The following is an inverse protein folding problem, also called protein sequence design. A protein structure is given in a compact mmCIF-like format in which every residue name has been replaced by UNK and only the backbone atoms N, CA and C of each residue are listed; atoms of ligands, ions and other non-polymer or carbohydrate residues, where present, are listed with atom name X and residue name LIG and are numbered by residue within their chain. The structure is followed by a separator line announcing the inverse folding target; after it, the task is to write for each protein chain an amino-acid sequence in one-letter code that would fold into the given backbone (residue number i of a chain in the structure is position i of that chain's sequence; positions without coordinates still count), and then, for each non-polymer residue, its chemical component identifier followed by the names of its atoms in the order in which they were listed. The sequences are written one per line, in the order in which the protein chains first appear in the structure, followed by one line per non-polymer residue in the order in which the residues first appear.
data_IF_910263173173
#
_entry.id   IF_910263173173
#
_cell.length_a   1.000
_cell.length_b   1.000
_cell.length_c   1.000
_cell.angle_alpha   90.00
_cell.angle_beta   90.00
_cell.angle_gamma   90.00
#
_symmetry.space_group_name_H-M   'P 1'
#
loop_
_entity.id
_entity.type
_entity.pdbx_description
1 polymer ?
#
# COMPACT_ATOMS: atom_id res chain seq x y z
N UNK A 1 -12.73 6.24 7.77
CA UNK A 1 -11.46 5.66 7.90
C UNK A 1 -11.45 4.50 8.19
N UNK A 2 -10.95 3.69 7.18
CA UNK A 2 -11.18 2.65 6.65
C UNK A 2 -10.06 1.33 7.62
N UNK A 3 -10.42 1.09 8.77
CA UNK A 3 -10.22 0.04 9.79
C UNK A 3 -8.74 0.05 10.42
N UNK A 4 -7.75 1.09 10.41
CA UNK A 4 -6.29 1.11 10.35
C UNK A 4 -6.17 2.06 11.60
N UNK A 5 -5.71 1.59 12.68
CA UNK A 5 -5.32 2.23 14.07
C UNK A 5 -4.05 2.56 13.97
N UNK A 6 -3.64 3.63 14.39
CA UNK A 6 -2.17 3.92 15.18
C UNK A 6 -2.19 3.38 16.48
N UNK A 7 -0.89 1.97 17.31
CA UNK A 7 -0.61 1.41 18.44
C UNK A 7 0.12 2.41 18.64
N UNK A 8 0.65 2.20 20.61
CA UNK A 8 1.19 2.95 20.99
C UNK A 8 2.49 2.60 20.72
N UNK A 9 2.99 1.28 20.31
CA UNK A 9 4.46 1.39 19.52
C UNK A 9 4.90 1.74 18.21
N UNK A 10 4.18 2.72 17.45
CA UNK A 10 3.96 2.77 16.30
C UNK A 10 3.31 1.85 15.12
N UNK A 11 3.18 2.89 14.21
CA UNK A 11 3.06 1.96 12.53
C UNK A 11 1.59 2.17 12.63
N UNK A 12 1.47 0.93 11.48
CA UNK A 12 -0.27 0.91 11.15
C UNK A 12 -1.03 -0.57 11.48
N UNK A 13 -1.59 -0.69 12.46
CA UNK A 13 -2.88 -1.84 12.15
C UNK A 13 -3.59 -1.59 11.62
N UNK A 14 -4.26 -3.38 10.95
CA UNK A 14 -5.84 -3.14 10.58
C UNK A 14 -6.66 -3.66 11.22
N UNK A 15 -7.78 -3.51 11.70
CA UNK A 15 -8.71 -4.00 12.75
C UNK A 15 -10.13 -4.40 11.68
N UNK A 16 -10.34 -4.38 10.50
CA UNK A 16 -10.74 -4.47 9.51
C UNK A 16 -11.17 -5.96 9.63
N UNK A 17 -11.97 -6.68 10.25
CA UNK A 17 -12.41 -7.91 10.67
C UNK A 17 -12.43 -8.86 8.76
N UNK A 18 -13.35 -7.88 8.05
CA UNK A 18 -13.46 -8.61 6.58
C UNK A 18 -11.76 -8.61 5.57
N UNK A 19 -11.11 -7.85 6.21
CA UNK A 19 -9.70 -7.50 5.14
C UNK A 19 -9.24 -8.72 6.14
N UNK A 20 -8.93 -8.57 7.44
CA UNK A 20 -8.08 -10.26 8.20
C UNK A 20 -8.85 -11.16 7.49
N UNK A 21 -10.15 -11.34 7.44
CA UNK A 21 -11.15 -12.99 7.36
C UNK A 21 -9.99 -13.65 5.91
N UNK A 22 -10.30 -12.45 5.13
CA UNK A 22 -9.84 -12.68 3.81
C UNK A 22 -8.26 -13.15 3.86
N UNK A 23 -7.78 -12.84 4.77
CA UNK A 23 -5.87 -13.45 4.62
C UNK A 23 -6.15 -14.62 4.93
N UNK A 24 -7.17 -14.98 6.18
CA UNK A 24 -6.97 -15.94 7.01
C UNK A 24 -6.02 -17.04 6.16
N UNK A 25 -5.64 -18.05 6.49
CA UNK A 25 -5.11 -19.34 5.40
C UNK A 25 -4.15 -18.81 4.33
N UNK A 26 -3.72 -17.68 3.90
CA UNK A 26 -2.60 -17.42 3.33
C UNK A 26 -1.45 -17.92 3.76
N UNK A 27 -0.90 -17.63 4.76
CA UNK A 27 0.04 -17.93 5.82
C UNK A 27 0.57 -19.88 5.76
N UNK A 28 -1.14 -20.19 6.00
CA UNK A 28 -0.76 -22.07 5.82
C UNK A 28 -0.52 -22.14 4.45
N UNK A 29 -1.39 -21.54 3.23
CA UNK A 29 -0.80 -21.80 2.08
C UNK A 29 0.41 -21.62 1.63
N UNK A 30 1.18 -20.75 1.99
CA UNK A 30 2.67 -20.48 1.74
C UNK A 30 3.86 -21.58 2.16
N UNK A 31 3.21 -22.04 3.63
CA UNK A 31 4.01 -22.67 4.53
C UNK A 31 3.77 -23.99 3.50
N UNK A 32 2.49 -24.55 3.34
CA UNK A 32 2.61 -25.92 2.77
C UNK A 32 3.27 -25.87 1.63
N UNK A 33 3.27 -25.16 0.59
CA UNK A 33 4.45 -24.75 -0.62
C UNK A 33 5.68 -24.79 -0.54
N UNK A 34 6.23 -24.32 0.67
CA UNK A 34 7.67 -24.13 1.26
C UNK A 34 8.00 -25.49 1.68
N UNK A 35 7.22 -26.57 2.28
CA UNK A 35 7.27 -27.25 3.06
C UNK A 35 7.41 -28.44 2.31
N UNK A 36 6.29 -28.62 0.98
CA UNK A 36 6.61 -29.36 -0.30
C UNK A 36 7.28 -29.52 -0.92
N UNK A 37 8.40 -27.99 -1.40
CA UNK A 37 9.22 -27.82 -2.33
C UNK A 37 10.73 -28.54 -1.54
N UNK A 38 10.91 -28.02 0.36
CA UNK A 38 12.33 -28.96 0.46
C UNK A 38 12.09 -29.91 0.77
N UNK A 39 10.70 -30.69 0.98
CA UNK A 39 10.73 -32.45 0.94
C UNK A 39 10.95 -32.97 -0.54
N UNK A 40 10.31 -32.32 -1.50
CA UNK A 40 10.63 -32.62 -2.87
C UNK A 40 11.56 -32.27 -3.73
N UNK A 41 13.05 -31.62 -2.61
CA UNK A 41 14.22 -31.03 -3.03
C UNK A 41 14.12 -30.05 -4.35
N UNK A 42 13.26 -29.61 -4.16
CA UNK A 42 12.73 -28.42 -5.53
C UNK A 42 13.20 -27.38 -5.35
N UNK A 43 13.61 -26.11 -6.33
CA UNK A 43 13.79 -24.62 -6.10
C UNK A 43 12.87 -24.24 -5.55
N UNK A 44 13.09 -23.31 -4.13
CA UNK A 44 11.91 -22.40 -3.57
C UNK A 44 11.61 -21.32 -4.43
N UNK A 45 12.40 -21.05 -5.63
CA UNK A 45 11.68 -20.06 -6.62
C UNK A 45 11.07 -20.70 -7.72
N UNK A 46 10.77 -21.95 -7.64
CA UNK A 46 9.21 -22.36 -8.24
C UNK A 46 8.19 -22.09 -7.53
N UNK A 47 8.08 -21.59 -5.87
CA UNK A 47 6.66 -21.73 -5.54
C UNK A 47 6.04 -20.29 -6.21
N UNK A 48 4.56 -20.55 -6.59
CA UNK A 48 3.86 -20.39 -6.76
C UNK A 48 3.09 -19.03 -5.82
N UNK A 49 3.09 -17.71 -5.50
CA UNK A 49 2.79 -17.08 -4.37
C UNK A 49 0.94 -16.57 -4.70
N UNK A 50 0.28 -17.25 -4.10
CA UNK A 50 -0.93 -16.78 -4.37
C UNK A 50 -1.07 -15.31 -4.67
N UNK A 51 -2.52 -15.20 -5.71
CA UNK A 51 -2.79 -13.78 -6.13
C UNK A 51 -2.87 -13.12 -4.87
N UNK A 52 -3.39 -13.26 -3.62
CA UNK A 52 -4.56 -12.29 -2.83
C UNK A 52 -2.86 -12.06 -1.99
N UNK A 53 -1.70 -12.37 -2.20
CA UNK A 53 -0.16 -12.04 -1.58
C UNK A 53 -0.34 -10.75 -2.06
N UNK A 54 -0.42 -10.50 -3.12
CA UNK A 54 -0.15 -8.87 -4.03
C UNK A 54 -1.14 -8.09 -4.11
N UNK A 55 -0.82 -6.67 -4.37
CA UNK A 55 -1.34 -5.25 -4.16
C UNK A 55 -2.40 -5.65 -5.71
N UNK A 56 -3.67 -5.50 -5.40
CA UNK A 56 -4.36 -5.50 -6.79
C UNK A 56 -4.66 -4.34 -7.73
N UNK A 57 -4.12 -2.95 -7.38
CA UNK A 57 -3.92 -2.28 -7.75
C UNK A 57 -2.59 -1.96 -8.63
N UNK A 58 -2.00 -1.23 -9.50
CA UNK A 58 -0.81 -1.33 -10.35
C UNK A 58 -0.38 -0.15 -8.96
N UNK A 59 1.17 0.12 -9.60
CA UNK A 59 2.29 0.83 -8.76
C UNK A 59 1.45 2.53 -9.16
N UNK A 60 1.13 2.59 -10.63
CA UNK A 60 0.83 3.95 -11.35
C UNK A 60 -0.46 4.11 -10.97
N UNK A 61 -1.85 3.46 -10.77
CA UNK A 61 -2.54 3.76 -9.85
C UNK A 61 -2.75 4.00 -8.81
N UNK A 62 -1.39 3.84 -7.60
CA UNK A 62 -1.46 4.01 -6.24
C UNK A 62 -0.33 5.53 -6.38
N UNK A 63 0.22 5.64 -7.62
CA UNK A 63 0.67 7.07 -7.59
C UNK A 63 -0.18 8.13 -8.03
N UNK A 64 -1.20 7.94 -8.60
CA UNK A 64 -2.35 8.79 -9.04
C UNK A 64 -3.11 9.05 -7.83
N UNK A 65 -3.14 8.22 -7.03
CA UNK A 65 -4.07 8.32 -5.82
C UNK A 65 -2.90 9.39 -4.37
N UNK A 66 -1.92 9.70 -4.95
CA UNK A 66 -1.31 10.45 -4.05
C UNK A 66 -1.04 11.66 -4.57
N UNK A 67 -1.63 11.68 -5.73
CA UNK A 67 -1.98 13.16 -6.59
C UNK A 67 -3.31 13.46 -6.61
N UNK A 68 -4.14 12.29 -5.83
CA UNK A 68 -5.90 13.17 -6.17
C UNK A 68 -6.20 14.46 -5.62
N UNK A 69 -5.59 14.56 -4.66
CA UNK A 69 -5.73 16.16 -4.23
C UNK A 69 -5.14 17.00 -4.55
N UNK A 70 -4.07 17.04 -5.55
CA UNK A 70 -3.48 17.89 -6.20
C UNK A 70 -4.40 19.31 -6.73
N UNK A 71 -5.26 18.77 -7.59
CA UNK A 71 -6.26 19.85 -7.75
C UNK A 71 -6.89 20.42 -7.29
N UNK A 72 -7.06 20.31 -5.94
CA UNK A 72 -7.53 21.00 -4.66
C UNK A 72 -6.51 21.87 -4.49
N UNK A 73 -5.71 21.79 -4.35
CA UNK A 73 -4.33 22.15 -3.45
C UNK A 73 -3.58 23.36 -4.93
N UNK A 74 -3.22 22.84 -5.66
CA UNK A 74 -2.61 23.92 -6.40
C UNK A 74 -3.10 24.49 -7.00
N UNK A 75 -4.98 24.57 -6.96
CA UNK A 75 -5.64 25.40 -7.72
C UNK A 75 -5.90 26.54 -6.65
N UNK A 76 -5.97 26.59 -5.47
CA UNK A 76 -5.59 27.46 -4.18
C UNK A 76 -3.91 28.27 -3.94
N UNK A 77 -3.09 27.30 -4.06
CA UNK A 77 -1.87 27.56 -4.40
C UNK A 77 -1.72 28.72 -5.34
N UNK A 78 -1.80 28.69 -6.98
CA UNK A 78 -1.94 29.33 -7.53
C UNK A 78 -2.91 30.80 -7.32
N UNK A 79 -4.01 30.65 -7.00
CA UNK A 79 -4.59 32.11 -6.53
C UNK A 79 -4.16 32.52 -5.14
N UNK A 80 -2.94 31.95 -4.46
CA UNK A 80 -2.57 32.21 -3.48
C UNK A 80 -0.99 33.59 -3.82
N UNK A 81 -1.26 35.06 -3.51
CA UNK A 81 -0.29 35.88 -3.45
C UNK A 81 0.73 35.96 -2.41
N UNK A 82 0.67 35.36 -1.09
CA UNK A 82 1.73 34.96 -0.29
C UNK A 82 2.68 33.81 -0.57
N UNK A 83 3.83 33.97 -1.32
CA UNK A 83 4.47 32.65 -1.36
C UNK A 83 5.06 31.58 -0.41
N UNK A 84 4.59 32.02 1.19
CA UNK A 84 4.79 31.47 1.81
C UNK A 84 3.19 30.46 2.34
N UNK A 85 2.42 31.20 2.27
CA UNK A 85 1.29 30.19 2.32
C UNK A 85 0.96 29.42 0.82
N UNK A 86 1.65 29.73 -0.23
CA UNK A 86 1.73 29.35 -1.41
C UNK A 86 2.30 27.72 -1.14
N UNK A 87 3.75 27.95 -0.52
CA UNK A 87 4.21 26.72 -0.54
C UNK A 87 4.10 25.72 0.57
N UNK A 88 3.08 26.40 1.66
CA UNK A 88 2.39 25.32 2.82
C UNK A 88 1.40 24.55 2.27
N UNK A 89 0.63 25.46 0.86
CA UNK A 89 -0.16 24.55 0.48
C UNK A 89 0.31 23.35 -0.76
N UNK A 90 1.52 23.77 -0.98
CA UNK A 90 2.01 22.38 -1.76
C UNK A 90 2.29 21.66 -0.80
N UNK A 91 3.31 21.92 0.17
CA UNK A 91 3.68 21.07 1.17
C UNK A 91 2.44 20.18 1.50
N UNK A 92 1.68 20.54 1.86
CA UNK A 92 0.56 19.90 2.21
C UNK A 92 0.06 18.71 1.12
N UNK A 93 -0.19 18.99 -0.10
CA UNK A 93 -0.49 18.10 -1.04
C UNK A 93 0.16 17.03 -0.91
N UNK A 94 1.62 17.64 -1.29
CA UNK A 94 2.74 16.02 -0.94
C UNK A 94 2.53 15.22 -0.15
N UNK A 95 1.98 16.43 1.24
CA UNK A 95 2.79 15.30 2.90
C UNK A 95 1.19 14.24 2.69
N UNK A 96 -0.13 15.16 2.08
CA UNK A 96 -1.30 13.99 2.90
C UNK A 96 -1.32 13.07 1.00
N UNK A 97 -0.66 13.29 0.18
CA UNK A 97 0.09 12.38 -0.65
C UNK A 97 0.62 11.34 -0.17
N UNK A 98 1.58 11.20 0.83
CA UNK A 98 2.49 9.78 1.18
C UNK A 98 1.84 9.43 2.30
N UNK A 99 0.21 9.62 2.81
CA UNK A 99 -0.66 9.10 3.19
C UNK A 99 -1.21 7.72 2.97
N UNK A 100 -1.25 7.92 1.70
CA UNK A 100 -1.75 6.89 0.84
C UNK A 100 -0.69 5.43 0.26
N UNK A 101 0.37 6.20 0.78
CA UNK A 101 1.21 5.24 0.38
C UNK A 101 1.91 4.63 1.63
N UNK A 102 2.23 5.44 2.66
CA UNK A 102 1.96 4.76 3.73
C UNK A 102 0.58 3.50 5.13
N UNK A 103 -0.14 3.84 3.55
CA UNK A 103 -1.44 2.42 3.76
C UNK A 103 -0.94 1.56 3.44
N UNK A 104 0.16 1.43 2.15
CA UNK A 104 0.07 -0.07 1.48
C UNK A 104 0.70 -0.96 2.40
N UNK A 105 -0.11 -2.23 2.40
CA UNK A 105 0.07 -3.55 3.22
C UNK A 105 0.53 -4.72 2.21
N UNK A 106 0.38 -4.62 1.07
CA UNK A 106 0.64 -5.61 0.48
C UNK A 106 1.51 -5.12 -0.58
N UNK A 107 2.60 -6.22 -1.30
CA UNK A 107 3.45 -5.35 -2.17
C UNK A 107 2.83 -6.05 -3.36
N UNK A 108 3.39 -4.85 -4.37
CA UNK A 108 2.96 -5.51 -6.05
C UNK A 108 3.37 -6.58 -6.63
N UNK A 109 2.54 -6.94 -6.99
CA UNK A 109 3.09 -8.48 -8.15
C UNK A 109 4.15 -7.75 -9.56
N UNK A 110 5.16 -8.04 -9.14
CA UNK A 110 6.63 -8.52 -10.27
C UNK A 110 5.92 -8.21 -11.70
N UNK A 111 5.90 -7.23 -12.49
CA UNK A 111 5.70 -7.73 -13.86
C UNK A 111 6.88 -7.96 -14.49
N UNK A 112 6.21 -9.03 -15.33
CA UNK A 112 7.70 -9.57 -16.45
C UNK A 112 7.78 -8.47 -17.09
N UNK A 113 8.59 -7.64 -17.34
CA UNK A 113 9.44 -6.68 -18.43
C UNK A 113 10.64 -7.39 -19.04
#
# INVERSE_FOLDING_TARGET
MDGIVIPEKGGFECIDKNVLDRQKGLMTEVIKQVVKCLLTRQPISGISLPVRVFEPRSQIERMLDTFGLAPIFFKRAALETDYLERLKLVMTCVVSGMYGSAKQRKPFNPLLG
#
